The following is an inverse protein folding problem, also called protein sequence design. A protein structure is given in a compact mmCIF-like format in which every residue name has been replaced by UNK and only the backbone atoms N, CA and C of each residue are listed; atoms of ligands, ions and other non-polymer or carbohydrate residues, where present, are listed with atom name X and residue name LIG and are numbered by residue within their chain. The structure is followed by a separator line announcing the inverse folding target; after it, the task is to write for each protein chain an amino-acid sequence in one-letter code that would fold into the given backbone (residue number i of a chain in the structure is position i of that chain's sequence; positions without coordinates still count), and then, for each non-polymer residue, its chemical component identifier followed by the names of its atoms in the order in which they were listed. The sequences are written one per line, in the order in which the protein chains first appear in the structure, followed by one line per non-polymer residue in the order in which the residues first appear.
data_IF_565847924782
#
_entry.id   IF_565847924782
#
_cell.length_a   1.000
_cell.length_b   1.000
_cell.length_c   1.000
_cell.angle_alpha   90.00
_cell.angle_beta   90.00
_cell.angle_gamma   90.00
#
_symmetry.space_group_name_H-M   'P 1'
#
loop_
_entity.id
_entity.type
_entity.pdbx_description
1 polymer ?
#
# COMPACT_ATOMS: atom_id res chain seq x y z
N UNK A 1 -11.23 5.28 -12.25
CA UNK A 1 -9.71 6.47 -11.96
C UNK A 1 -10.39 6.54 -10.24
N UNK A 2 -8.92 5.97 -9.78
CA UNK A 2 -9.40 6.06 -8.10
C UNK A 2 -7.81 6.67 -8.32
N UNK A 3 -8.05 7.66 -6.85
CA UNK A 3 -6.98 8.29 -6.35
C UNK A 3 -7.53 8.63 -4.80
N UNK A 4 -5.49 8.80 -4.57
CA UNK A 4 -5.50 8.81 -2.60
C UNK A 4 -4.59 10.04 -3.02
N UNK A 5 -4.98 11.10 -1.98
CA UNK A 5 -4.23 12.18 -1.29
C UNK A 5 -3.46 11.54 -0.38
N UNK A 6 -2.20 11.49 -0.61
CA UNK A 6 -1.23 11.14 0.74
C UNK A 6 -0.04 12.29 0.89
N UNK A 7 -0.41 13.75 0.74
CA UNK A 7 0.81 14.46 0.65
C UNK A 7 0.84 14.18 2.27
N UNK A 8 0.00 14.74 3.14
CA UNK A 8 0.26 14.30 4.61
C UNK A 8 -0.82 12.67 4.84
N UNK A 9 -0.14 12.12 5.44
CA UNK A 9 -1.01 10.94 5.68
C UNK A 9 -0.97 11.17 7.45
N UNK A 10 -2.16 9.89 7.72
CA UNK A 10 -1.94 9.43 9.10
C UNK A 10 -1.81 8.20 9.67
N UNK A 11 -0.63 7.92 10.38
CA UNK A 11 0.03 6.84 11.01
C UNK A 11 -0.52 6.95 12.35
N UNK A 12 0.07 5.48 13.40
CA UNK A 12 -0.71 5.10 14.53
C UNK A 12 -2.03 4.82 14.30
N UNK A 13 -2.90 5.52 15.89
CA UNK A 13 -4.55 5.37 15.68
C UNK A 13 -5.64 5.86 15.03
N UNK A 14 -5.08 5.66 13.53
CA UNK A 14 -6.74 5.93 12.26
C UNK A 14 -7.61 5.16 12.55
N UNK A 15 -9.14 5.84 12.38
CA UNK A 15 -8.82 7.21 12.06
C UNK A 15 -9.29 7.98 13.47
N UNK A 16 -9.49 7.81 14.38
CA UNK A 16 -9.81 8.78 15.59
C UNK A 16 -8.43 9.39 15.88
N UNK A 17 -7.28 9.26 16.14
CA UNK A 17 -6.01 9.52 16.74
C UNK A 17 -5.07 9.60 16.05
N UNK A 18 -4.91 9.66 14.34
CA UNK A 18 -3.94 9.37 13.85
C UNK A 18 -2.60 10.77 14.36
N UNK A 19 -1.74 10.23 14.00
CA UNK A 19 -0.71 11.30 13.74
C UNK A 19 -0.05 11.54 12.68
N UNK A 20 0.70 12.71 11.66
CA UNK A 20 0.93 12.88 10.74
C UNK A 20 2.21 12.22 10.41
N UNK A 21 2.37 11.75 9.18
CA UNK A 21 3.76 11.66 8.47
C UNK A 21 3.42 12.12 7.29
N UNK A 22 4.61 13.30 6.91
CA UNK A 22 4.55 13.35 5.50
C UNK A 22 5.16 12.25 4.57
N UNK A 23 4.15 12.11 3.44
CA UNK A 23 4.26 10.93 2.77
C UNK A 23 4.26 12.13 1.36
N UNK A 24 4.30 13.26 1.30
CA UNK A 24 4.43 13.56 0.04
C UNK A 24 3.94 13.57 -1.25
N UNK A 25 3.05 12.28 -1.47
CA UNK A 25 2.58 11.50 -2.55
C UNK A 25 1.69 11.57 -3.00
N UNK A 26 1.02 11.87 -4.80
CA UNK A 26 -0.43 11.47 -4.61
C UNK A 26 -0.38 10.57 -5.84
N UNK A 27 -1.19 9.52 -5.27
CA UNK A 27 -1.41 8.21 -6.03
C UNK A 27 -2.55 7.88 -6.84
N UNK A 28 -3.04 6.95 -7.88
CA UNK A 28 -3.68 6.53 -8.71
C UNK A 28 -3.56 5.56 -9.40
N UNK A 29 -4.58 4.99 -10.04
CA UNK A 29 -5.20 4.39 -11.16
C UNK A 29 -6.38 3.58 -11.60
N UNK A 30 -6.39 2.73 -12.45
CA UNK A 30 -7.90 2.06 -12.72
C UNK A 30 -8.15 0.75 -12.21
N UNK A 31 -7.46 0.47 -11.20
CA UNK A 31 -7.45 -0.94 -10.44
C UNK A 31 -7.29 -0.23 -9.50
N UNK A 32 -8.61 -0.18 -8.40
CA UNK A 32 -8.79 0.29 -7.12
C UNK A 32 -7.95 -0.64 -6.05
N UNK A 33 -7.89 -2.16 -6.37
CA UNK A 33 -7.60 -2.68 -5.23
C UNK A 33 -5.65 -2.55 -5.89
N UNK A 34 -5.51 -2.66 -6.81
CA UNK A 34 -3.64 -2.42 -7.50
C UNK A 34 -3.07 -1.51 -6.53
N UNK A 35 -4.17 -0.10 -6.24
CA UNK A 35 -3.68 1.37 -5.81
C UNK A 35 -3.90 1.03 -4.36
N UNK A 36 -4.58 0.18 -3.78
CA UNK A 36 -4.27 0.12 -2.43
C UNK A 36 -3.19 -0.52 -2.12
N UNK A 37 -2.95 -1.77 -2.90
CA UNK A 37 -1.60 -2.92 -2.98
C UNK A 37 -0.14 -1.70 -2.79
N UNK A 38 -0.66 -1.04 -4.09
CA UNK A 38 0.85 -0.15 -3.97
C UNK A 38 1.08 0.74 -2.47
N UNK A 39 0.00 1.38 -1.88
CA UNK A 39 0.28 1.83 -0.79
C UNK A 39 0.19 1.25 0.14
N UNK A 40 -0.04 0.11 1.07
CA UNK A 40 0.37 -0.57 1.91
C UNK A 40 1.37 -0.87 1.72
N UNK A 41 2.12 -1.25 0.41
CA UNK A 41 3.43 -1.66 0.01
C UNK A 41 4.61 -0.40 0.19
N UNK A 42 4.20 0.49 -0.02
CA UNK A 42 4.96 1.76 -0.37
C UNK A 42 4.63 2.96 1.47
N UNK A 43 3.58 2.38 2.23
CA UNK A 43 3.92 2.64 3.83
C UNK A 43 4.88 1.50 4.78
N UNK A 44 5.56 -0.02 3.91
CA UNK A 44 6.24 -0.59 4.32
C UNK A 44 5.38 -1.51 5.11
N UNK A 45 4.47 -2.13 4.80
CA UNK A 45 3.41 -2.83 5.34
C UNK A 45 3.70 -4.30 4.20
N UNK A 46 4.01 -5.19 4.82
CA UNK A 46 3.79 -6.66 4.25
C UNK A 46 2.43 -6.89 3.81
N UNK A 47 1.71 -6.69 2.43
CA UNK A 47 0.41 -6.81 1.77
C UNK A 47 -0.08 -8.15 2.44
N UNK A 48 0.80 -9.50 2.37
CA UNK A 48 0.34 -11.09 2.36
C UNK A 48 -0.17 -10.58 4.49
N UNK A 49 0.20 -9.73 4.76
CA UNK A 49 -0.43 -9.42 6.49
C UNK A 49 -1.59 -8.98 6.61
N UNK A 50 -1.99 -8.23 5.54
CA UNK A 50 -3.26 -7.71 5.72
C UNK A 50 -4.62 -8.53 5.14
N UNK A 51 -4.99 -9.15 6.05
CA UNK A 51 -5.55 -10.32 5.42
C UNK A 51 -6.78 -9.85 4.16
N UNK A 52 -7.61 -8.46 4.45
CA UNK A 52 -8.68 -8.26 3.46
C UNK A 52 -7.89 -7.93 2.05
N UNK A 53 -6.24 -7.86 1.46
CA UNK A 53 -5.68 -7.10 0.53
C UNK A 53 -5.10 -8.89 0.35
N UNK A 54 -4.47 -9.63 1.03
CA UNK A 54 -4.56 -11.00 0.93
C UNK A 54 -5.65 -12.15 0.11
N UNK A 55 -6.54 -11.78 0.89
CA UNK A 55 -7.65 -12.96 0.43
C UNK A 55 -8.43 -12.91 -0.65
N UNK A 56 -8.53 -11.04 -0.97
CA UNK A 56 -9.19 -10.80 -2.49
C UNK A 56 -8.67 -11.30 -3.13
N UNK A 57 -7.34 -11.49 -3.54
CA UNK A 57 -6.68 -12.11 -4.94
C UNK A 57 -7.28 -13.31 -4.89
N UNK A 58 -7.44 -14.43 -3.79
CA UNK A 58 -7.84 -15.93 -4.04
C UNK A 58 -9.65 -15.71 -4.10
N UNK A 59 -9.99 -15.36 -4.45
CA UNK A 59 -11.73 -15.06 -4.88
C UNK A 59 -12.23 -15.68 -5.85
N UNK A 60 -12.76 -16.69 -6.32
CA UNK A 60 -12.96 -17.64 -7.02
C UNK A 60 -13.93 -16.85 -7.85
N UNK A 61 -15.30 -16.31 -7.06
CA UNK A 61 -16.69 -15.86 -7.68
C UNK A 61 -16.25 -14.05 -7.40
N UNK A 62 -17.00 -13.57 -7.70
CA UNK A 62 -17.21 -11.95 -7.67
C UNK A 62 -15.35 -11.23 -7.09
N UNK A 63 -14.51 -11.49 -8.04
CA UNK A 63 -13.67 -10.78 -8.70
C UNK A 63 -13.66 -9.34 -8.65
N UNK A 64 -12.48 -8.96 -7.72
CA UNK A 64 -12.70 -7.39 -7.35
C UNK A 64 -11.54 -6.65 -8.28
N UNK A 65 -10.57 -7.70 -9.02
CA UNK A 65 -9.89 -6.74 -9.70
C UNK A 65 -9.47 -8.61 -11.07
N UNK A 66 -9.11 -7.93 -12.44
CA UNK A 66 -8.65 -8.93 -12.89
C UNK A 66 -6.71 -9.29 -12.98
N UNK A 67 -6.37 -8.27 -12.02
CA UNK A 67 -4.95 -8.42 -11.75
C UNK A 67 -4.34 -9.32 -10.49
N UNK A 68 -3.14 -9.54 -10.74
CA UNK A 68 -2.72 -10.22 -9.93
C UNK A 68 -1.37 -9.42 -9.06
N UNK A 69 -1.04 -9.47 -7.39
CA UNK A 69 0.27 -8.63 -7.35
C UNK A 69 1.12 -8.36 -8.30
N UNK A 70 1.67 -9.82 -8.60
CA UNK A 70 2.95 -9.40 -9.64
C UNK A 70 2.15 -8.63 -10.56
N UNK A 71 1.63 -8.37 -11.28
CA UNK A 71 1.01 -7.54 -12.44
C UNK A 71 1.22 -5.99 -11.72
N UNK A 72 1.49 -5.78 -10.73
CA UNK A 72 1.72 -4.28 -10.11
C UNK A 72 2.86 -4.42 -10.82
N UNK A 73 3.00 -2.50 -11.50
CA UNK A 73 4.19 -1.59 -12.08
C UNK A 73 3.46 0.00 -11.17
N UNK A 74 4.54 0.24 -10.55
CA UNK A 74 4.72 1.66 -9.91
C UNK A 74 5.52 2.92 -10.88
N UNK A 75 4.74 3.44 -11.75
CA UNK A 75 4.88 4.54 -12.01
C UNK A 75 5.51 5.66 -11.52
N UNK A 76 6.19 6.85 -11.50
CA UNK A 76 6.54 7.70 -11.05
C UNK A 76 7.48 8.75 -11.18
N UNK A 77 7.62 9.71 -10.64
CA UNK A 77 8.62 11.17 -11.05
C UNK A 77 9.83 10.08 -10.23
N UNK A 78 9.75 9.80 -8.73
CA UNK A 78 10.28 8.73 -8.25
C UNK A 78 11.25 8.07 -8.25
N UNK A 79 12.66 8.25 -8.49
CA UNK A 79 13.46 6.74 -9.49
C UNK A 79 13.63 5.49 -8.78
N UNK A 80 13.79 5.45 -7.41
CA UNK A 80 13.23 4.59 -6.24
C UNK A 80 12.01 3.54 -6.73
N UNK A 81 10.49 4.26 -7.47
CA UNK A 81 9.58 3.70 -7.33
C UNK A 81 9.00 3.59 -8.89
N UNK A 82 10.06 3.98 -9.76
CA UNK A 82 9.60 4.71 -11.09
C UNK A 82 9.61 3.12 -12.17
N UNK A 83 8.83 2.54 -12.77
CA UNK A 83 8.55 1.33 -13.43
C UNK A 83 9.38 0.02 -12.36
N UNK A 84 8.69 0.28 -11.35
CA UNK A 84 9.50 -0.86 -10.25
C UNK A 84 8.18 -1.95 -10.23
N UNK A 85 8.28 -3.21 -10.00
CA UNK A 85 7.34 -4.30 -9.49
C UNK A 85 7.73 -3.85 -7.67
N UNK A 86 6.21 -4.45 -7.19
CA UNK A 86 6.34 -4.42 -5.68
C UNK A 86 7.82 -5.00 -4.87
N UNK A 87 8.09 -6.14 -5.24
CA UNK A 87 9.75 -6.64 -5.09
C UNK A 87 10.85 -5.72 -5.40
N UNK A 88 10.20 -4.93 -6.08
CA UNK A 88 11.92 -3.86 -6.54
C UNK A 88 12.17 -2.41 -5.96
N UNK A 89 10.02 -2.05 -4.99
CA UNK A 89 10.30 -0.68 -4.53
C UNK A 89 11.34 -0.66 -3.51
N UNK A 90 12.06 0.57 -3.27
CA UNK A 90 13.05 0.76 -2.77
C UNK A 90 13.01 1.70 -2.24
N UNK A 91 13.16 2.15 -0.42
CA UNK A 91 13.27 3.58 0.20
C UNK A 91 11.51 3.52 0.53
N UNK A 92 10.96 2.68 0.84
CA UNK A 92 9.26 3.15 1.32
C UNK A 92 9.49 3.49 2.55
N UNK A 93 8.20 4.49 2.68
CA UNK A 93 7.85 5.50 4.12
C UNK A 93 7.40 4.23 4.95
N UNK A 94 8.34 4.57 6.11
CA UNK A 94 8.14 3.63 7.35
C UNK A 94 6.75 4.00 8.54
N UNK A 95 5.54 3.97 7.98
CA UNK A 95 4.69 4.19 8.90
C UNK A 95 4.55 3.19 9.98
N UNK A 96 4.08 3.85 11.27
CA UNK A 96 3.79 3.56 12.60
C UNK A 96 2.48 2.91 12.18
N UNK A 97 1.80 1.47 12.46
CA UNK A 97 0.83 1.20 12.63
C UNK A 97 0.00 1.64 14.29
N UNK A 98 -1.48 1.18 13.85
CA UNK A 98 -2.04 1.24 14.75
C UNK A 98 -1.30 0.24 15.81
N UNK A 99 -1.97 0.09 17.33
CA UNK A 99 -1.25 -0.83 18.37
C UNK A 99 -1.45 -2.24 17.84
N UNK A 100 -3.01 -2.66 17.90
CA UNK A 100 -3.43 -3.84 17.66
C UNK A 100 -2.46 -4.57 16.03
N UNK A 101 -2.06 -4.10 15.20
CA UNK A 101 -1.49 -4.32 14.11
C UNK A 101 0.68 -4.42 14.47
N UNK A 102 0.92 -3.47 15.43
CA UNK A 102 2.62 -3.70 15.89
C UNK A 102 2.85 -4.70 15.64
N UNK A 103 4.37 -5.00 14.82
CA UNK A 103 4.77 -6.42 14.91
C UNK A 103 4.09 -7.24 13.63
N UNK A 104 2.94 -6.70 13.38
CA UNK A 104 2.39 -8.05 12.30
C UNK A 104 2.46 -7.57 11.11
N UNK A 105 2.00 -6.72 10.74
CA UNK A 105 2.16 -6.43 9.45
C UNK A 105 3.55 -5.78 8.38
N UNK A 106 4.29 -5.14 9.38
CA UNK A 106 5.35 -4.32 8.91
C UNK A 106 6.53 -5.63 8.00
N UNK A 107 6.69 -5.02 7.08
CA UNK A 107 8.17 -5.70 6.47
C UNK A 107 9.17 -5.96 7.10
N UNK A 108 8.97 -7.17 7.20
CA UNK A 108 11.02 -7.55 8.25
C UNK A 108 12.08 -7.23 7.29
N UNK A 109 12.71 -6.67 8.28
CA UNK A 109 13.80 -5.74 7.07
C UNK A 109 15.09 -7.27 6.76
#
# INVERSE_FOLDING_TARGET
MYFCDGIIGGENEGPIDPSPINMGIIIGGFDPLMVDLAIAELMNFDFKRIPQIKNIFNLKNRKISNHQPNDLKIFSNNTNWNEKKISEVLNSIKFNPSSGWKNYIEKKN
#
